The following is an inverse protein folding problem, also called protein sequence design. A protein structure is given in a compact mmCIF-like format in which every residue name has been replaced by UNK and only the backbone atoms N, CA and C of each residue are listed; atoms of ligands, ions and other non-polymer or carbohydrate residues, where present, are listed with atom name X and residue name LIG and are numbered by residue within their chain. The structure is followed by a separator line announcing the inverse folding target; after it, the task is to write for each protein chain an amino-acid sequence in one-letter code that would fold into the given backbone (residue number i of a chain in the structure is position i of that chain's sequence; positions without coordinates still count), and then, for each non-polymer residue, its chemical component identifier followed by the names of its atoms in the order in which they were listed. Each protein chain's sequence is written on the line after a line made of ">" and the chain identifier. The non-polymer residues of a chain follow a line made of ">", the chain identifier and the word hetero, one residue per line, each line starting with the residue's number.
data_IF_769908380505
#
_entry.id   IF_769908380505
#
_cell.length_a   1.000
_cell.length_b   1.000
_cell.length_c   1.000
_cell.angle_alpha   90.00
_cell.angle_beta   90.00
_cell.angle_gamma   90.00
#
_symmetry.space_group_name_H-M   'P 1'
#
loop_
_entity.id
_entity.type
_entity.pdbx_description
1 polymer ?
#
# COMPACT_ATOMS: atom_id res chain seq x y z
N UNK A 1 12.82 31.87 -6.33
CA UNK A 1 13.70 31.89 -6.76
C UNK A 1 13.26 30.48 -7.82
N UNK A 2 13.10 31.05 -8.93
CA UNK A 2 12.81 29.87 -9.89
C UNK A 2 13.23 28.65 -10.44
N UNK A 3 12.31 27.79 -9.86
CA UNK A 3 13.05 26.06 -9.75
C UNK A 3 13.24 25.67 -11.27
N UNK A 4 14.12 25.30 -11.51
CA UNK A 4 14.69 24.39 -13.09
C UNK A 4 13.65 23.45 -13.27
N UNK A 5 13.06 23.90 -14.17
CA UNK A 5 11.63 23.27 -14.98
C UNK A 5 12.07 21.46 -15.24
N UNK A 6 13.07 21.50 -15.53
CA UNK A 6 14.29 20.62 -16.06
C UNK A 6 13.80 19.00 -14.83
N UNK A 7 13.90 19.73 -13.60
CA UNK A 7 14.24 18.25 -12.27
C UNK A 7 12.65 18.38 -11.79
N UNK A 8 11.27 18.84 -12.07
CA UNK A 8 10.20 18.73 -11.32
C UNK A 8 9.58 17.11 -12.12
N UNK A 9 9.69 16.23 -10.76
CA UNK A 9 9.11 14.96 -10.75
C UNK A 9 10.72 14.22 -10.79
N UNK A 10 11.68 14.10 -10.73
CA UNK A 10 13.25 13.30 -10.52
C UNK A 10 13.41 13.27 -9.00
N UNK A 11 12.32 14.01 -7.87
CA UNK A 11 13.06 13.75 -6.60
C UNK A 11 11.43 13.55 -5.57
N UNK A 12 11.15 12.92 -4.45
CA UNK A 12 10.43 13.14 -3.69
C UNK A 12 10.40 14.97 -3.31
N UNK A 13 8.83 15.44 -3.00
CA UNK A 13 8.51 16.92 -2.95
C UNK A 13 9.60 17.25 -1.80
N UNK A 14 9.46 16.22 -0.38
CA UNK A 14 10.10 16.23 0.40
C UNK A 14 11.37 16.76 0.49
N UNK A 15 11.85 15.65 -0.21
CA UNK A 15 13.61 15.70 -0.39
C UNK A 15 13.84 17.22 -1.19
N UNK A 16 13.67 17.63 -2.47
CA UNK A 16 13.59 18.92 -2.44
C UNK A 16 13.34 20.05 -1.97
N UNK A 17 12.20 20.12 -1.11
CA UNK A 17 11.96 21.11 -0.44
C UNK A 17 12.93 21.19 1.26
N UNK A 18 13.88 19.97 1.41
CA UNK A 18 14.60 19.95 2.39
C UNK A 18 16.14 20.38 1.75
N UNK A 19 16.61 20.51 0.48
CA UNK A 19 17.82 20.75 -0.14
C UNK A 19 17.61 21.95 -0.77
N UNK A 20 16.24 23.02 -0.96
CA UNK A 20 15.76 24.58 -1.62
C UNK A 20 15.66 25.04 -0.58
N UNK A 21 15.55 24.67 1.09
CA UNK A 21 14.34 25.65 1.56
C UNK A 21 13.10 25.26 1.78
N UNK A 22 12.49 24.88 2.77
CA UNK A 22 11.00 24.42 3.14
C UNK A 22 10.30 25.97 3.32
N UNK A 23 9.39 26.77 2.25
CA UNK A 23 8.68 27.60 2.34
C UNK A 23 7.75 27.22 3.45
N UNK A 24 8.06 28.49 4.14
CA UNK A 24 7.29 28.71 5.63
C UNK A 24 5.94 28.10 5.41
N UNK A 25 4.72 28.50 4.11
CA UNK A 25 3.87 27.26 4.75
C UNK A 25 3.52 26.48 4.29
N UNK A 26 4.78 25.34 3.54
CA UNK A 26 4.70 24.02 4.02
C UNK A 26 5.14 23.84 5.48
N UNK A 27 5.72 24.31 6.55
CA UNK A 27 5.68 24.23 7.71
C UNK A 27 4.47 24.23 8.57
N UNK A 28 3.85 25.52 8.54
CA UNK A 28 2.49 25.62 8.75
C UNK A 28 1.50 24.44 8.65
N UNK A 29 1.16 24.55 7.01
CA UNK A 29 0.57 23.04 7.22
C UNK A 29 0.90 22.21 7.34
N UNK A 30 2.23 21.60 7.29
CA UNK A 30 2.72 20.25 8.06
C UNK A 30 2.17 20.27 9.58
N UNK A 31 2.61 21.44 10.43
CA UNK A 31 1.99 21.32 11.74
C UNK A 31 0.33 21.41 12.21
N UNK A 32 -0.14 21.94 11.44
CA UNK A 32 -1.47 21.64 11.08
C UNK A 32 -2.43 20.33 10.63
N UNK A 33 -1.27 19.91 10.03
CA UNK A 33 -1.85 18.47 9.15
C UNK A 33 -1.02 17.42 10.77
N UNK A 34 -0.69 17.69 11.29
CA UNK A 34 -0.19 16.82 12.43
C UNK A 34 -1.26 16.58 13.23
N UNK A 35 -1.68 17.75 13.80
CA UNK A 35 -3.16 18.34 14.58
C UNK A 35 -4.25 17.16 14.18
N UNK A 36 -4.46 17.91 13.02
CA UNK A 36 -5.98 17.39 12.41
C UNK A 36 -6.16 16.17 11.39
N UNK A 37 -4.88 15.74 10.84
CA UNK A 37 -4.73 14.49 9.91
C UNK A 37 -3.89 13.95 10.00
N UNK A 38 -3.29 12.98 10.88
CA UNK A 38 -1.93 12.76 11.20
C UNK A 38 -1.30 11.99 9.70
N UNK A 39 -3.10 10.99 9.38
CA UNK A 39 -2.72 10.30 8.27
C UNK A 39 -2.25 10.72 6.75
N UNK A 40 -2.15 12.30 6.70
CA UNK A 40 -1.70 12.68 5.71
C UNK A 40 -0.55 13.05 5.60
N UNK A 41 0.11 13.58 6.85
CA UNK A 41 1.27 13.54 6.68
C UNK A 41 2.37 12.05 7.01
N UNK A 42 1.96 11.10 7.70
CA UNK A 42 1.91 9.85 8.52
C UNK A 42 0.86 8.90 7.87
N UNK A 43 1.25 8.79 6.56
CA UNK A 43 0.33 7.36 6.24
C UNK A 43 0.50 5.94 6.65
N UNK A 44 -0.22 4.96 7.37
CA UNK A 44 -0.56 4.12 7.55
C UNK A 44 -0.89 2.88 6.75
N UNK A 45 -1.73 3.57 6.41
CA UNK A 45 -2.34 2.34 4.90
C UNK A 45 -2.72 3.76 3.89
N UNK A 46 -3.35 3.30 2.75
CA UNK A 46 -3.40 4.01 1.93
C UNK A 46 -5.25 3.25 1.58
N UNK A 47 -5.81 2.50 2.40
CA UNK A 47 -7.06 1.93 2.48
C UNK A 47 -7.21 2.08 3.84
N UNK A 48 -7.03 2.25 4.94
CA UNK A 48 -7.76 2.63 6.39
C UNK A 48 -6.95 3.52 7.04
N UNK A 49 -7.81 4.42 7.68
CA UNK A 49 -8.10 5.07 8.86
C UNK A 49 -8.46 4.79 9.95
N UNK A 50 -7.30 5.29 11.32
CA UNK A 50 -8.26 5.00 12.39
C UNK A 50 -8.00 6.21 13.28
N UNK A 51 -8.78 6.60 14.05
CA UNK A 51 -8.82 8.08 15.39
C UNK A 51 -9.38 7.39 16.49
N UNK A 52 -8.83 8.12 17.04
CA UNK A 52 -9.51 7.72 18.22
C UNK A 52 -9.44 8.92 19.62
N UNK A 53 -9.95 8.71 21.01
CA UNK A 53 -10.66 9.54 21.74
C UNK A 53 -9.90 8.92 23.18
N UNK A 54 -9.18 9.45 23.97
CA UNK A 54 -8.93 8.72 25.44
C UNK A 54 -9.23 10.19 26.52
N UNK A 55 -10.12 10.07 27.33
CA UNK A 55 -10.57 10.51 28.27
C UNK A 55 -9.74 10.16 29.83
N UNK A 56 -9.42 10.78 30.54
CA UNK A 56 -8.77 9.79 31.73
C UNK A 56 -9.61 11.00 33.03
N UNK A 57 -9.84 10.51 34.11
CA UNK A 57 -10.08 11.08 35.41
C UNK A 57 -8.66 11.92 35.36
N UNK A 58 -8.27 12.76 36.23
CA UNK A 58 -7.49 13.53 37.05
C UNK A 58 -6.55 13.03 37.65
N UNK A 59 -7.03 11.64 38.37
CA UNK A 59 -5.81 11.07 39.25
C UNK A 59 -5.93 9.56 38.42
N UNK A 60 -5.98 9.72 37.29
CA UNK A 60 -6.03 8.59 36.43
C UNK A 60 -6.41 7.40 36.82
N UNK A 61 -7.33 7.29 37.62
CA UNK A 61 -8.31 5.96 38.06
C UNK A 61 -8.97 5.31 37.37
N UNK A 62 -9.25 6.15 36.51
CA UNK A 62 -9.94 5.67 35.23
C UNK A 62 -10.03 6.16 33.63
N UNK A 63 -9.24 5.53 32.91
CA UNK A 63 -9.14 5.75 31.29
C UNK A 63 -10.35 5.13 30.41
N UNK A 64 -10.98 6.15 30.01
CA UNK A 64 -11.77 5.52 28.83
C UNK A 64 -11.31 5.93 27.53
N UNK A 65 -11.27 5.13 26.71
CA UNK A 65 -10.48 4.96 24.94
C UNK A 65 -11.97 4.77 23.94
N UNK A 66 -12.06 5.75 22.90
CA UNK A 66 -13.04 5.13 21.90
C UNK A 66 -12.11 5.28 20.44
N UNK A 67 -12.29 4.08 20.12
CA UNK A 67 -11.37 4.14 18.66
C UNK A 67 -12.39 4.12 17.55
N UNK A 68 -12.34 4.17 16.30
CA UNK A 68 -12.79 4.34 14.94
C UNK A 68 -11.48 3.73 14.16
N UNK A 69 -12.45 2.43 13.28
CA UNK A 69 -11.65 2.00 12.55
C UNK A 69 -12.32 2.15 10.47
N UNK A 70 -12.45 3.05 9.80
CA UNK A 70 -12.22 3.16 8.79
C UNK A 70 -11.75 2.40 7.69
N UNK A 71 -12.38 1.27 6.88
CA UNK A 71 -11.75 0.66 6.15
C UNK A 71 -12.52 0.67 4.34
N UNK A 72 -12.15 1.50 3.48
CA UNK A 72 -12.48 1.61 2.22
C UNK A 72 -12.15 0.47 1.28
N UNK A 73 -13.41 -0.11 0.76
CA UNK A 73 -12.77 -1.40 -0.39
C UNK A 73 -14.04 -1.15 -1.83
N UNK A 74 -12.84 -1.28 -2.81
CA UNK A 74 -13.81 -1.34 -4.04
C UNK A 74 -13.62 -2.52 -4.49
N UNK A 75 -14.75 -3.14 -5.23
CA UNK A 75 -15.18 -4.54 -5.90
C UNK A 75 -15.44 -3.81 -7.93
N UNK A 76 -14.40 -4.21 -8.40
CA UNK A 76 -14.78 -3.64 -10.03
C UNK A 76 -14.76 -5.09 -10.95
N UNK A 77 -15.65 -5.30 -11.60
CA UNK A 77 -15.65 -6.15 -13.10
C UNK A 77 -14.94 -5.71 -13.74
N UNK A 78 -13.48 -6.55 -14.31
CA UNK A 78 -12.64 -6.06 -15.02
C UNK A 78 -12.18 -7.09 -16.24
N UNK A 79 -12.63 -6.53 -17.29
CA UNK A 79 -12.28 -7.89 -18.51
C UNK A 79 -10.88 -7.47 -18.84
N UNK A 80 -9.92 -8.48 -19.53
CA UNK A 80 -8.95 -8.67 -20.33
C UNK A 80 -7.60 -7.87 -18.90
N UNK A 81 -7.80 -8.34 -17.49
CA UNK A 81 -6.99 -7.68 -16.83
C UNK A 81 -5.75 -7.93 -16.57
N UNK A 82 -5.00 -9.16 -17.49
CA UNK A 82 -3.84 -9.42 -17.70
C UNK A 82 -3.09 -8.64 -19.03
N UNK A 83 -4.23 -7.89 -19.74
CA UNK A 83 -3.73 -7.68 -21.17
C UNK A 83 -2.71 -6.15 -20.81
N UNK A 84 -1.77 -5.92 -21.41
CA UNK A 84 -0.52 -4.66 -21.16
C UNK A 84 -1.35 -3.35 -21.11
N UNK A 85 -2.14 -3.40 -22.02
CA UNK A 85 -2.92 -2.19 -22.07
C UNK A 85 -3.73 -1.69 -21.29
N UNK A 86 -4.38 -2.66 -20.18
CA UNK A 86 -5.14 -2.20 -19.09
C UNK A 86 -4.40 -1.79 -17.90
N UNK A 87 -4.68 -0.55 -17.88
CA UNK A 87 -3.74 0.31 -16.13
C UNK A 87 -4.20 -0.54 -14.84
N UNK A 88 -5.25 -1.06 -15.10
CA UNK A 88 -6.07 -0.99 -13.49
C UNK A 88 -5.13 -2.12 -12.51
N UNK A 89 -4.36 -3.60 -12.66
CA UNK A 89 -3.09 -3.95 -11.89
C UNK A 89 -2.01 -2.44 -11.78
N UNK A 90 -1.59 -2.47 -12.87
CA UNK A 90 -0.25 -1.17 -12.73
C UNK A 90 -0.83 0.04 -11.79
N UNK A 91 -2.07 0.40 -12.14
CA UNK A 91 -2.14 1.78 -11.14
C UNK A 91 -2.06 1.32 -9.48
N UNK A 92 -2.63 0.27 -9.19
CA UNK A 92 -2.23 -0.14 -7.43
C UNK A 92 -0.77 -0.57 -7.97
N UNK A 93 0.16 -1.24 -8.34
CA UNK A 93 1.06 -1.95 -7.83
C UNK A 93 2.46 -0.92 -8.44
N UNK A 94 1.93 -0.16 -9.32
CA UNK A 94 3.64 0.69 -9.21
C UNK A 94 3.75 1.57 -8.89
N UNK A 95 3.19 2.44 -7.89
CA UNK A 95 3.18 3.34 -6.72
C UNK A 95 4.00 2.46 -5.75
N UNK A 96 3.56 1.19 -5.23
CA UNK A 96 4.47 -0.02 -4.39
C UNK A 96 5.67 -0.35 -5.05
N UNK A 97 6.22 0.03 -6.01
CA UNK A 97 7.43 -0.79 -6.72
C UNK A 97 7.42 -2.38 -6.69
N UNK A 98 7.20 -3.20 -5.90
CA UNK A 98 6.58 -4.72 -6.48
C UNK A 98 5.43 -5.22 -6.16
N UNK A 99 5.14 -6.03 -6.30
CA UNK A 99 3.93 -7.09 -5.82
C UNK A 99 4.19 -8.77 -5.66
N UNK A 100 3.45 -8.76 -4.53
CA UNK A 100 3.67 -10.65 -3.81
C UNK A 100 1.95 -10.90 -4.63
N UNK A 101 2.13 -11.96 -5.18
CA UNK A 101 1.32 -12.52 -5.45
C UNK A 101 0.86 -13.69 -5.16
N UNK A 102 -0.23 -14.38 -4.46
CA UNK A 102 -0.01 -15.46 -4.04
C UNK A 102 -1.45 -16.03 -5.07
N UNK A 103 -0.98 -16.98 -5.63
CA UNK A 103 -1.19 -17.27 -6.97
C UNK A 103 -1.96 -18.76 -6.42
N UNK A 104 -3.08 -19.60 -6.74
CA UNK A 104 -3.45 -20.83 -7.18
C UNK A 104 -2.81 -21.62 -8.15
N UNK A 105 -2.01 -22.72 -7.82
CA UNK A 105 -1.49 -23.85 -8.73
C UNK A 105 -2.35 -24.03 -10.41
N UNK A 106 -3.81 -23.95 -10.35
CA UNK A 106 -4.19 -24.18 -11.43
C UNK A 106 -4.25 -22.88 -12.19
N UNK A 107 -4.33 -21.79 -11.53
CA UNK A 107 -4.33 -20.57 -12.61
C UNK A 107 -2.78 -19.82 -12.56
N UNK A 108 -2.48 -20.13 -11.94
CA UNK A 108 -0.41 -19.98 -12.33
C UNK A 108 0.07 -21.15 -13.55
N UNK A 109 -0.45 -22.24 -13.54
CA UNK A 109 -0.64 -23.25 -14.97
C UNK A 109 -0.92 -22.39 -16.13
N UNK A 110 -2.22 -22.04 -15.75
CA UNK A 110 -3.00 -21.69 -17.35
C UNK A 110 -2.56 -20.01 -17.84
N UNK A 111 -2.14 -18.95 -17.07
CA UNK A 111 -2.25 -17.51 -16.44
C UNK A 111 -0.52 -17.34 -15.80
N UNK A 112 0.06 -18.16 -15.79
CA UNK A 112 1.19 -17.60 -15.00
C UNK A 112 2.60 -16.45 -15.77
N UNK A 113 2.81 -16.95 -17.38
CA UNK A 113 3.61 -16.53 -17.80
C UNK A 113 2.83 -15.16 -18.46
N UNK A 114 1.39 -15.12 -18.76
CA UNK A 114 0.63 -13.46 -18.76
C UNK A 114 0.86 -12.98 -17.43
N UNK A 115 0.58 -13.38 -16.46
CA UNK A 115 1.01 -12.93 -15.11
C UNK A 115 2.29 -11.89 -15.38
N UNK A 116 3.21 -13.02 -15.42
CA UNK A 116 4.87 -12.27 -15.26
C UNK A 116 5.01 -11.42 -16.71
N UNK A 117 4.49 -11.87 -17.91
CA UNK A 117 4.36 -10.86 -18.59
C UNK A 117 4.04 -9.34 -18.43
N UNK A 118 2.58 -9.10 -17.98
CA UNK A 118 2.13 -8.01 -17.45
C UNK A 118 2.96 -6.88 -16.08
N UNK A 119 3.53 -7.39 -15.73
CA UNK A 119 4.11 -7.35 -14.71
C UNK A 119 5.79 -6.40 -14.95
N UNK A 120 6.29 -7.27 -15.70
CA UNK A 120 7.78 -7.11 -16.82
C UNK A 120 7.41 -5.62 -17.37
N UNK A 121 6.18 -6.24 -18.83
CA UNK A 121 6.35 -4.54 -19.42
C UNK A 121 6.04 -3.45 -18.55
N UNK A 122 5.17 -3.53 -17.16
CA UNK A 122 5.00 -2.07 -16.61
C UNK A 122 6.09 -2.33 -15.18
N UNK A 123 7.28 -2.31 -15.45
CA UNK A 123 8.38 -2.55 -14.82
C UNK A 123 8.13 -2.74 -13.29
N UNK A 124 7.15 -3.54 -12.86
CA UNK A 124 6.76 -3.73 -11.14
C UNK A 124 7.77 -5.07 -11.25
N UNK A 125 8.51 -5.33 -10.29
CA UNK A 125 9.05 -6.69 -9.41
C UNK A 125 7.60 -7.22 -9.27
N UNK A 126 7.50 -8.58 -9.71
CA UNK A 126 6.60 -9.33 -9.36
C UNK A 126 7.55 -10.83 -8.64
N UNK A 127 6.81 -11.15 -7.72
CA UNK A 127 7.64 -12.49 -6.56
C UNK A 127 6.02 -12.94 -6.15
N UNK A 128 6.13 -14.12 -7.15
CA UNK A 128 4.76 -15.33 -7.13
C UNK A 128 4.85 -16.26 -6.17
N UNK A 129 4.14 -16.74 -5.10
CA UNK A 129 4.08 -17.55 -4.31
C UNK A 129 2.68 -18.80 -4.60
N UNK A 130 3.03 -19.55 -5.23
CA UNK A 130 1.97 -20.44 -5.96
C UNK A 130 1.45 -21.51 -4.97
N UNK A 131 0.39 -21.55 -4.54
CA UNK A 131 -0.16 -22.98 -3.41
C UNK A 131 -1.33 -23.35 -4.20
N UNK A 132 -1.82 -24.57 -3.25
CA UNK A 132 -2.58 -25.29 -3.80
C UNK A 132 -3.92 -24.62 -3.20
N UNK A 133 -4.86 -24.45 -3.36
CA UNK A 133 -6.00 -23.68 -3.00
C UNK A 133 -7.41 -24.64 -3.08
N UNK A 134 -7.57 -25.57 -2.97
CA UNK A 134 -9.01 -26.64 -2.73
C UNK A 134 -9.22 -26.44 -1.20
N UNK A 135 -10.52 -26.71 -1.10
CA UNK A 135 -11.60 -26.77 0.18
C UNK A 135 -10.44 -27.52 1.13
N UNK A 136 -9.88 -28.74 1.14
CA UNK A 136 -8.92 -29.20 1.86
C UNK A 136 -8.16 -28.87 2.31
N UNK A 137 -7.52 -27.99 1.67
CA UNK A 137 -6.29 -26.94 2.26
C UNK A 137 -6.79 -25.25 2.85
N UNK A 138 -8.08 -25.16 3.28
CA UNK A 138 -8.86 -24.26 3.73
C UNK A 138 -8.19 -24.58 5.39
N UNK A 139 -6.86 -24.86 5.84
CA UNK A 139 -7.02 -24.74 7.17
C UNK A 139 -5.87 -23.75 7.53
N UNK A 140 -5.21 -23.92 9.05
CA UNK A 140 -4.39 -22.89 9.78
C UNK A 140 -3.26 -23.42 9.46
N UNK A 141 -3.16 -24.53 9.03
CA UNK A 141 -1.49 -24.93 8.93
C UNK A 141 -1.27 -24.15 7.13
N UNK A 142 -1.94 -24.57 6.16
CA UNK A 142 -2.01 -23.84 5.12
C UNK A 142 -1.41 -22.40 4.69
N UNK A 143 -2.21 -21.64 6.17
CA UNK A 143 -1.75 -20.32 6.31
C UNK A 143 -0.53 -19.71 7.36
N UNK A 144 -0.17 -21.06 8.11
CA UNK A 144 1.10 -20.77 8.51
C UNK A 144 2.14 -21.15 7.86
N UNK A 145 1.99 -22.24 6.92
CA UNK A 145 2.77 -22.18 5.72
C UNK A 145 3.18 -20.53 4.79
N UNK A 146 1.91 -20.27 4.17
CA UNK A 146 2.08 -19.20 3.44
C UNK A 146 3.08 -17.79 4.59
N UNK A 147 2.32 -17.93 5.24
CA UNK A 147 3.37 -16.83 6.49
C UNK A 147 4.49 -16.84 6.22
N UNK A 148 5.56 -18.06 6.47
CA UNK A 148 6.40 -19.09 6.36
C UNK A 148 7.06 -18.38 5.14
N UNK A 149 6.11 -18.72 4.07
CA UNK A 149 6.79 -18.39 2.43
C UNK A 149 6.62 -17.18 2.54
N UNK A 150 5.83 -16.25 2.80
CA UNK A 150 6.17 -14.83 2.63
C UNK A 150 7.02 -14.30 3.34
N UNK A 151 7.65 -14.55 4.50
CA UNK A 151 8.91 -14.20 5.41
C UNK A 151 9.84 -14.51 4.63
N UNK A 152 10.11 -15.15 3.76
CA UNK A 152 11.06 -15.73 3.08
C UNK A 152 11.26 -14.93 1.69
N UNK A 153 10.53 -14.11 1.45
CA UNK A 153 10.13 -13.41 0.06
C UNK A 153 11.47 -11.92 0.75
N UNK A 154 12.17 -11.68 -0.11
CA UNK A 154 12.84 -10.53 0.11
C UNK A 154 12.68 -9.13 -0.52
#
# INVERSE_FOLDING_TARGET
>A
MVADENNIGTKPVHRFLKETGCPECYLDNAEYLEKFDPHGLYPTSIYRKCDGDILAKADASVVECTMRHTLTTTAKIVYKVLDPANPELKNVYKPLGRCVAVVDRNVNKIYGEEIQAYFDEHCIELQKVVITAGEVDKDIATVQNLLVMLKKLR
#
